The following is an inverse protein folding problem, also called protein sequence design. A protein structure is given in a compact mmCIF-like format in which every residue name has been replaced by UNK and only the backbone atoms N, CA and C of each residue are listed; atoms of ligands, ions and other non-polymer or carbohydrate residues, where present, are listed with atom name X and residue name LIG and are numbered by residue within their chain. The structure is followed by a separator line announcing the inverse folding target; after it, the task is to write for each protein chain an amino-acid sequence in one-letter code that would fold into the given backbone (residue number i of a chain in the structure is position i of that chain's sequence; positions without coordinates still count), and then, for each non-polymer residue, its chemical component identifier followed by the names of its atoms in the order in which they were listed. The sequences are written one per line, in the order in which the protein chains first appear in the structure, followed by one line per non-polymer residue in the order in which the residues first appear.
data_IF_361277043866
#
_entry.id   IF_361277043866
#
_cell.length_a   1.000
_cell.length_b   1.000
_cell.length_c   1.000
_cell.angle_alpha   90.00
_cell.angle_beta   90.00
_cell.angle_gamma   90.00
#
_symmetry.space_group_name_H-M   'P 1'
#
loop_
_entity.id
_entity.type
_entity.pdbx_description
1 polymer ?
#
# COMPACT_ATOMS: atom_id res chain seq x y z
N UNK A 1 -21.90 -20.10 -1.62
CA UNK A 1 -21.26 -19.17 -2.36
C UNK A 1 -20.03 -18.74 -1.29
N UNK A 2 -18.97 -18.23 -1.78
CA UNK A 2 -17.92 -18.09 -0.89
C UNK A 2 -17.45 -16.68 -0.99
N UNK A 3 -17.15 -15.76 -0.16
CA UNK A 3 -17.44 -14.21 -0.11
C UNK A 3 -15.76 -14.28 -0.20
N UNK A 4 -15.05 -13.55 -1.44
CA UNK A 4 -13.80 -13.62 -1.66
C UNK A 4 -13.47 -11.86 -1.81
N UNK A 5 -14.52 -11.00 -2.45
CA UNK A 5 -13.44 -9.72 -2.33
C UNK A 5 -14.04 -8.56 -1.96
N UNK A 6 -13.97 -8.24 -0.74
CA UNK A 6 -14.95 -7.34 0.31
C UNK A 6 -14.28 -5.71 -0.29
N UNK A 7 -15.40 -5.69 -0.87
CA UNK A 7 -15.43 -3.60 -0.94
C UNK A 7 -16.38 -2.87 -0.39
N UNK A 8 -15.48 -2.66 0.52
CA UNK A 8 -16.71 -1.41 1.13
C UNK A 8 -15.56 0.19 1.68
N UNK A 9 -16.41 1.30 1.81
CA UNK A 9 -15.48 2.70 1.83
C UNK A 9 -14.80 2.26 3.22
N UNK A 10 -14.69 2.49 4.28
CA UNK A 10 -14.44 1.78 5.55
C UNK A 10 -14.69 0.70 6.22
N UNK A 11 -13.51 -0.51 6.38
CA UNK A 11 -14.43 -1.66 6.87
C UNK A 11 -13.28 -1.87 8.61
N UNK A 12 -14.00 -1.88 9.36
CA UNK A 12 -13.45 -1.86 10.66
C UNK A 12 -13.54 -3.80 10.77
N UNK A 13 -12.09 -4.31 10.72
CA UNK A 13 -12.13 -5.93 11.36
C UNK A 13 -12.38 -5.47 12.81
N UNK A 14 -12.94 -6.00 13.73
CA UNK A 14 -12.82 -6.29 15.22
C UNK A 14 -11.68 -7.13 15.54
N UNK A 15 -10.90 -6.48 16.43
CA UNK A 15 -9.85 -7.57 17.19
C UNK A 15 -10.17 -8.80 17.37
N UNK A 16 -10.29 -9.77 17.16
CA UNK A 16 -10.53 -10.77 17.14
C UNK A 16 -9.29 -11.71 18.26
N UNK A 17 -10.19 -11.70 19.32
CA UNK A 17 -9.79 -12.53 20.52
C UNK A 17 -8.47 -13.90 20.09
N UNK A 18 -7.22 -13.73 20.38
CA UNK A 18 -6.25 -15.14 20.00
C UNK A 18 -7.20 -16.33 20.46
N UNK A 19 -7.99 -16.91 19.43
CA UNK A 19 -8.38 -17.96 19.50
C UNK A 19 -9.83 -18.74 18.69
N UNK A 20 -10.60 -17.58 18.32
CA UNK A 20 -11.57 -17.80 16.83
C UNK A 20 -11.04 -17.87 15.84
N UNK A 21 -10.37 -18.63 14.58
CA UNK A 21 -10.39 -18.54 13.57
C UNK A 21 -11.66 -18.82 12.84
N UNK A 22 -11.63 -17.31 12.77
CA UNK A 22 -12.98 -16.68 11.75
C UNK A 22 -12.53 -17.60 10.09
N UNK A 23 -13.45 -18.32 10.32
CA UNK A 23 -13.21 -19.29 8.42
C UNK A 23 -13.53 -18.73 7.46
N UNK A 24 -14.25 -17.56 7.66
CA UNK A 24 -14.30 -16.21 6.58
C UNK A 24 -13.35 -15.39 6.08
N UNK A 25 -12.42 -15.09 7.18
CA UNK A 25 -11.45 -13.94 6.85
C UNK A 25 -10.34 -14.93 5.86
N UNK A 26 -9.93 -16.55 5.85
CA UNK A 26 -8.82 -16.92 5.42
C UNK A 26 -9.40 -17.20 3.62
N UNK A 27 -10.87 -16.78 3.18
CA UNK A 27 -11.60 -16.86 1.86
C UNK A 27 -10.76 -15.37 1.57
N UNK A 28 -11.17 -14.33 1.98
CA UNK A 28 -10.34 -13.20 1.19
C UNK A 28 -9.37 -13.02 0.20
N UNK A 29 -9.36 -12.21 -0.68
CA UNK A 29 -8.27 -12.16 -2.14
C UNK A 29 -8.15 -11.21 -2.02
N UNK A 30 -9.17 -9.62 -1.48
CA UNK A 30 -9.10 -8.69 -1.63
C UNK A 30 -9.60 -7.77 -0.66
N UNK A 31 -8.85 -6.98 -0.32
CA UNK A 31 -9.40 -6.38 0.96
C UNK A 31 -9.67 -4.34 0.11
N UNK A 32 -10.17 -3.73 0.18
CA UNK A 32 -10.29 -2.22 -0.67
C UNK A 32 -9.93 -1.89 0.33
N UNK A 33 -10.41 -1.52 1.17
CA UNK A 33 -10.27 -0.08 2.51
C UNK A 33 -10.17 -0.86 3.97
N UNK A 34 -8.79 -1.25 4.61
CA UNK A 34 -8.85 -1.38 5.73
C UNK A 34 -8.22 -0.10 6.27
N UNK A 35 -9.31 -0.06 7.60
CA UNK A 35 -8.67 0.84 8.58
C UNK A 35 -7.11 1.44 9.10
N UNK A 36 -6.59 2.07 9.02
CA UNK A 36 -5.22 1.94 9.83
C UNK A 36 -5.57 1.43 11.03
N UNK A 37 -6.67 1.78 12.00
CA UNK A 37 -6.51 1.07 13.25
C UNK A 37 -7.07 -0.28 13.12
N UNK A 38 -7.17 -0.99 11.98
CA UNK A 38 -7.19 -2.24 11.93
C UNK A 38 -6.16 -2.97 11.27
N UNK A 39 -4.62 -2.43 11.43
CA UNK A 39 -3.41 -2.89 10.72
C UNK A 39 -2.26 -3.20 11.41
N UNK A 40 -3.78 -4.40 13.02
CA UNK A 40 -2.54 -4.74 14.63
C UNK A 40 -2.39 -6.50 13.96
N UNK A 41 -1.10 -6.79 14.47
CA UNK A 41 -0.33 -8.01 13.79
C UNK A 41 -1.55 -9.00 13.56
N UNK A 42 -2.60 -9.12 15.05
CA UNK A 42 -2.96 -10.48 14.62
C UNK A 42 -4.27 -9.85 13.61
N UNK A 43 -5.07 -9.28 12.85
CA UNK A 43 -5.77 -9.27 11.40
C UNK A 43 -4.61 -9.15 10.62
N UNK A 44 -3.38 -8.87 10.55
CA UNK A 44 -2.51 -9.40 9.18
C UNK A 44 -2.11 -10.83 9.52
N UNK A 45 -1.71 -11.23 10.37
CA UNK A 45 -1.78 -12.40 10.40
C UNK A 45 -3.34 -13.46 10.16
N UNK A 46 -4.43 -12.72 10.21
CA UNK A 46 -5.35 -13.14 10.15
C UNK A 46 -5.68 -13.02 8.20
N UNK A 47 -5.13 -12.17 7.76
CA UNK A 47 -5.33 -12.15 6.64
C UNK A 47 -4.62 -12.64 5.08
N UNK A 48 -3.60 -13.48 5.77
CA UNK A 48 -2.70 -14.23 4.69
C UNK A 48 -3.22 -14.40 3.40
N UNK A 49 -3.48 -14.34 2.78
CA UNK A 49 -4.21 -14.84 1.60
C UNK A 49 -4.59 -13.69 0.56
N UNK A 50 -4.60 -12.28 0.79
CA UNK A 50 -4.77 -11.39 0.75
C UNK A 50 -3.84 -11.37 -0.64
N UNK A 51 -4.23 -10.54 -1.99
CA UNK A 51 -3.38 -10.10 -2.70
C UNK A 51 -3.49 -9.23 -3.11
N UNK A 52 -4.54 -8.13 -2.88
CA UNK A 52 -4.61 -6.73 -2.97
C UNK A 52 -5.12 -5.82 -2.24
N UNK A 53 -4.35 -5.42 -1.56
CA UNK A 53 -5.22 -4.36 0.18
C UNK A 53 -5.15 -3.16 -0.50
N UNK A 54 -6.22 -2.06 0.27
CA UNK A 54 -6.54 -1.18 0.33
C UNK A 54 -6.11 -0.59 1.99
N UNK A 55 -5.56 0.72 1.71
CA UNK A 55 -5.61 1.25 3.20
C UNK A 55 -6.09 2.38 3.37
N UNK A 56 -6.68 3.40 4.15
CA UNK A 56 -6.55 4.28 4.49
C UNK A 56 -6.55 4.99 6.09
N UNK A 57 -6.17 6.32 5.66
CA UNK A 57 -5.37 6.38 7.43
C UNK A 57 -5.99 7.86 7.53
N UNK A 58 -7.21 8.47 7.38
CA UNK A 58 -7.63 9.98 7.33
C UNK A 58 -7.52 10.24 9.23
N UNK A 59 -6.51 10.91 9.38
CA UNK A 59 -5.87 11.94 10.66
C UNK A 59 -5.45 11.19 11.82
N UNK A 60 -4.97 9.82 11.35
CA UNK A 60 -3.89 9.02 12.08
C UNK A 60 -2.63 8.67 11.66
N UNK A 61 -1.99 8.85 12.80
CA UNK A 61 -0.81 8.95 12.33
C UNK A 61 0.27 7.54 12.04
N UNK A 62 0.77 7.19 11.28
CA UNK A 62 0.94 6.30 10.21
C UNK A 62 2.32 5.26 10.37
N UNK A 63 2.87 5.60 11.59
CA UNK A 63 4.08 5.10 12.17
C UNK A 63 3.75 3.80 12.92
N UNK A 64 4.46 2.84 12.53
CA UNK A 64 4.34 1.33 13.10
C UNK A 64 3.53 0.37 12.59
N UNK A 65 2.25 0.77 12.40
CA UNK A 65 1.44 -0.10 11.98
C UNK A 65 1.13 -0.65 10.55
N UNK A 66 1.49 -0.07 8.99
CA UNK A 66 1.87 -0.54 8.09
C UNK A 66 3.13 -1.25 8.22
N UNK A 67 4.13 -1.33 8.71
CA UNK A 67 5.01 -2.49 8.59
C UNK A 67 4.81 -3.61 8.98
N UNK A 68 3.56 -4.20 9.79
CA UNK A 68 2.82 -5.53 9.47
C UNK A 68 3.02 -6.11 8.13
N UNK A 69 2.42 -5.28 7.34
CA UNK A 69 2.40 -5.53 5.92
C UNK A 69 3.36 -6.39 5.71
N UNK A 70 4.37 -6.13 5.58
CA UNK A 70 5.87 -7.51 5.52
C UNK A 70 5.77 -8.81 5.81
N UNK A 71 4.34 -8.80 6.78
CA UNK A 71 4.17 -10.23 6.94
C UNK A 71 3.25 -11.08 5.62
N UNK A 72 2.96 -10.36 5.16
CA UNK A 72 1.50 -10.75 3.86
C UNK A 72 2.36 -11.31 2.43
N UNK A 73 3.02 -12.37 2.47
CA UNK A 73 3.77 -13.24 1.78
C UNK A 73 3.38 -13.28 0.20
N UNK A 74 1.75 -13.10 -0.22
CA UNK A 74 1.49 -13.03 -0.82
C UNK A 74 0.46 -11.62 -1.65
N UNK A 75 0.77 -10.70 -1.10
CA UNK A 75 -0.13 -9.20 -1.17
C UNK A 75 1.19 -8.72 -2.52
N UNK A 76 0.22 -8.97 -3.58
CA UNK A 76 0.90 -8.48 -5.20
C UNK A 76 0.42 -6.50 -5.44
N UNK A 77 -0.68 -6.10 -5.11
CA UNK A 77 -1.19 -4.99 -5.03
C UNK A 77 -1.43 -4.36 -3.89
N UNK A 78 -0.96 -3.04 -3.72
CA UNK A 78 -1.33 -2.39 -2.37
C UNK A 78 -2.08 -0.38 -2.99
N UNK A 79 -2.60 -0.21 -2.32
CA UNK A 79 -3.44 1.12 -2.25
C UNK A 79 -3.37 1.68 -1.10
N UNK A 80 -2.19 2.56 -0.70
CA UNK A 80 -2.13 3.43 0.49
C UNK A 80 -2.90 5.01 0.12
N UNK A 81 -3.73 5.35 1.04
CA UNK A 81 -4.79 6.73 0.68
C UNK A 81 -4.65 7.23 1.90
N UNK A 82 -3.66 8.72 2.37
CA UNK A 82 -3.35 9.28 3.71
C UNK A 82 -2.50 8.57 4.21
N UNK A 83 -1.74 7.35 3.97
CA UNK A 83 -0.58 7.38 4.89
C UNK A 83 0.61 6.37 3.57
N UNK A 84 1.85 6.20 4.19
CA UNK A 84 2.96 5.83 3.51
C UNK A 84 3.80 5.14 4.66
N UNK A 85 4.46 3.63 4.46
CA UNK A 85 5.50 3.31 5.27
C UNK A 85 6.45 2.82 4.27
N UNK A 86 8.18 2.64 4.85
CA UNK A 86 8.94 2.45 4.42
C UNK A 86 9.45 0.74 3.98
N UNK A 87 8.34 0.16 4.74
CA UNK A 87 8.30 -0.97 4.97
C UNK A 87 7.39 -1.89 4.09
N UNK A 88 7.75 -2.00 2.79
CA UNK A 88 6.86 -2.86 1.48
C UNK A 88 7.24 -3.85 1.58
N UNK A 89 6.17 -4.86 1.04
CA UNK A 89 6.58 -6.40 0.92
C UNK A 89 7.22 -6.33 -0.16
N UNK A 90 8.16 -7.14 -0.48
CA UNK A 90 8.87 -7.27 -2.29
C UNK A 90 7.87 -7.88 -2.67
N UNK A 91 7.26 -8.44 -2.41
CA UNK A 91 5.52 -9.40 -3.32
C UNK A 91 5.19 -8.25 -4.09
N UNK A 92 5.35 -6.75 -3.77
CA UNK A 92 4.45 -6.21 -4.56
C UNK A 92 4.82 -5.86 -5.66
N UNK A 93 3.77 -6.13 -6.94
CA UNK A 93 3.91 -5.54 -8.48
C UNK A 93 2.84 -4.11 -8.85
N UNK A 94 2.48 -4.24 -7.89
CA UNK A 94 1.29 -2.63 -8.08
C UNK A 94 1.08 -1.95 -6.51
N UNK A 95 1.46 -0.44 -7.25
CA UNK A 95 1.41 0.59 -5.59
C UNK A 95 0.77 1.70 -6.28
N UNK A 96 -0.65 2.18 -5.45
CA UNK A 96 -0.67 3.72 -5.52
C UNK A 96 -0.72 3.99 -4.54
N UNK A 97 -0.44 5.28 -4.67
CA UNK A 97 -0.25 6.27 -3.29
C UNK A 97 -1.05 7.26 -3.94
N UNK A 98 -1.93 7.68 -2.73
CA UNK A 98 -2.81 8.70 -2.66
C UNK A 98 -2.86 9.76 -1.53
N UNK A 99 -2.65 11.22 -1.81
CA UNK A 99 -3.04 11.84 -0.65
C UNK A 99 -2.06 11.63 0.20
N UNK A 100 -0.59 11.55 0.07
CA UNK A 100 0.17 11.07 1.14
C UNK A 100 1.33 11.67 0.89
N UNK A 101 1.06 12.83 -0.01
CA UNK A 101 1.83 14.42 0.81
C UNK A 101 3.53 13.97 0.60
N UNK A 102 3.85 12.46 0.32
CA UNK A 102 5.36 12.58 0.32
C UNK A 102 6.49 13.21 -0.72
N UNK A 103 7.61 13.60 0.04
CA UNK A 103 8.85 14.38 -0.96
C UNK A 103 8.89 13.12 -1.76
N UNK A 104 9.32 13.41 -3.24
CA UNK A 104 9.93 12.80 -4.26
C UNK A 104 11.47 11.91 -3.68
N UNK A 105 11.75 12.73 -3.13
CA UNK A 105 12.78 11.56 -2.60
C UNK A 105 13.04 9.99 -1.65
N UNK A 106 11.20 9.93 -1.42
CA UNK A 106 10.95 8.64 -0.43
C UNK A 106 10.28 7.83 -1.41
N UNK A 107 10.52 8.11 -3.13
CA UNK A 107 10.08 7.27 -4.02
C UNK A 107 11.79 6.46 -4.23
N UNK A 108 12.96 6.73 -3.74
CA UNK A 108 13.81 5.75 -4.34
C UNK A 108 13.88 4.62 -3.28
N UNK A 109 12.60 4.49 -1.99
CA UNK A 109 12.59 3.18 -1.22
C UNK A 109 11.50 3.36 -2.28
N UNK A 110 10.92 3.20 -2.94
CA UNK A 110 9.49 3.06 -3.79
C UNK A 110 10.58 1.87 -5.22
N UNK A 111 11.25 2.76 -5.44
CA UNK A 111 12.48 2.06 -6.54
C UNK A 111 12.89 1.27 -6.64
N UNK A 112 13.59 0.80 -5.17
CA UNK A 112 14.23 -0.42 -4.79
C UNK A 112 13.13 -1.77 -5.00
N UNK A 113 11.82 -1.92 -5.01
CA UNK A 113 10.78 -2.89 -5.13
C UNK A 113 11.41 -3.82 -5.90
N UNK A 114 11.88 -4.80 -6.07
CA UNK A 114 12.59 -5.90 -6.84
C UNK A 114 11.09 -6.30 -8.02
N UNK A 115 9.93 -6.70 -7.53
CA UNK A 115 8.84 -7.00 -8.54
C UNK A 115 8.06 -5.66 -8.67
N UNK A 116 8.43 -4.52 -8.72
CA UNK A 116 7.20 -3.56 -9.02
C UNK A 116 6.88 -2.94 -10.31
N UNK A 117 5.68 -3.11 -11.18
CA UNK A 117 5.50 -2.69 -12.26
C UNK A 117 4.99 -2.13 -12.54
N UNK A 118 4.15 -1.63 -11.45
CA UNK A 118 2.86 -0.59 -11.40
C UNK A 118 3.33 0.50 -10.79
N UNK A 119 3.33 1.61 -10.67
CA UNK A 119 3.23 2.84 -9.74
C UNK A 119 2.21 3.99 -10.29
N UNK A 120 1.30 3.92 -9.40
CA UNK A 120 0.51 5.12 -9.58
C UNK A 120 0.62 6.31 -8.27
N UNK A 121 0.85 7.61 -8.74
CA UNK A 121 0.72 8.56 -7.84
C UNK A 121 -0.55 9.60 -7.73
N UNK A 122 -1.08 10.15 -7.32
CA UNK A 122 -2.59 10.11 -6.95
C UNK A 122 -2.73 11.16 -6.80
N UNK A 123 -3.67 12.53 -6.69
CA UNK A 123 -3.82 13.41 -6.07
C UNK A 123 -3.09 14.02 -4.95
N UNK A 124 -2.46 14.87 -4.80
CA UNK A 124 -1.22 14.86 -3.81
C UNK A 124 -0.14 13.77 -2.98
N UNK A 125 -0.36 12.94 -4.23
CA UNK A 125 0.30 12.11 -3.64
C UNK A 125 2.30 12.00 -3.37
N UNK A 126 2.58 12.87 -4.20
CA UNK A 126 4.00 13.64 -3.89
C UNK A 126 4.04 15.27 -3.99
N UNK A 127 4.70 15.40 -3.08
CA UNK A 127 5.14 17.08 -2.71
C UNK A 127 6.00 17.79 -3.04
N UNK A 128 6.20 18.72 -3.65
CA UNK A 128 7.47 19.21 -4.44
C UNK A 128 7.03 19.85 -6.22
N UNK A 129 8.05 20.41 -6.42
CA UNK A 129 7.69 20.74 -8.21
C UNK A 129 8.94 20.12 -8.80
N UNK A 130 10.07 19.20 -8.32
CA UNK A 130 11.09 18.77 -9.03
C UNK A 130 11.35 17.35 -8.55
N UNK A 131 11.44 16.53 -9.32
CA UNK A 131 11.85 15.22 -9.35
C UNK A 131 12.99 14.55 -10.00
N UNK A 132 14.33 14.29 -9.46
CA UNK A 132 15.34 13.63 -9.93
C UNK A 132 15.81 12.17 -9.19
N UNK A 133 15.29 11.12 -9.98
CA UNK A 133 15.46 9.49 -8.84
C UNK A 133 16.94 9.54 -9.05
N UNK A 134 17.16 9.29 -7.85
CA UNK A 134 18.57 9.09 -7.40
C UNK A 134 19.31 7.98 -7.61
N UNK A 135 18.21 6.84 -7.95
CA UNK A 135 18.54 5.21 -8.14
C UNK A 135 18.20 5.09 -9.78
N UNK A 136 19.32 3.75 -10.14
CA UNK A 136 18.96 3.09 -11.00
C UNK A 136 17.48 2.28 -10.67
N UNK A 137 16.83 2.59 -9.93
CA UNK A 137 15.42 2.13 -9.55
C UNK A 137 14.77 1.60 -10.14
N UNK A 138 13.28 1.00 -9.81
CA UNK A 138 12.54 0.32 -11.28
C UNK A 138 12.67 -0.30 -12.33
N UNK A 139 13.42 -1.22 -11.92
CA UNK A 139 14.22 -2.36 -12.54
C UNK A 139 12.87 -2.87 -13.65
N UNK A 140 11.88 -3.23 -13.00
CA UNK A 140 10.70 -4.19 -13.76
C UNK A 140 9.64 -3.35 -13.87
N UNK A 141 9.64 -1.71 -13.79
CA UNK A 141 8.31 -1.13 -13.98
C UNK A 141 8.13 -0.72 -15.41
N UNK A 142 7.06 -0.86 -15.42
CA UNK A 142 6.30 -1.12 -16.98
C UNK A 142 5.70 0.04 -17.01
N UNK A 143 4.66 0.59 -16.14
CA UNK A 143 3.82 1.78 -16.21
C UNK A 143 4.26 2.88 -14.89
N UNK A 144 4.35 4.23 -14.83
CA UNK A 144 4.22 5.41 -13.76
C UNK A 144 2.84 6.07 -14.46
N UNK A 145 2.41 6.55 -13.70
CA UNK A 145 1.19 7.08 -13.45
C UNK A 145 0.85 8.63 -12.43
N UNK A 146 1.31 9.40 -12.84
CA UNK A 146 0.98 10.70 -12.49
C UNK A 146 0.16 11.45 -12.27
N UNK A 147 -0.86 11.63 -11.54
CA UNK A 147 -2.05 12.63 -11.69
C UNK A 147 -2.54 13.57 -10.40
N UNK A 148 -2.74 14.51 -10.72
CA UNK A 148 -2.81 15.80 -9.89
C UNK A 148 -1.92 15.99 -8.95
N UNK A 149 -0.64 15.75 -8.78
CA UNK A 149 0.07 16.51 -8.23
C UNK A 149 1.30 17.55 -8.84
N UNK A 150 1.69 18.11 -7.94
CA UNK A 150 2.49 19.76 -8.45
C UNK A 150 3.51 19.31 -9.23
N UNK A 151 3.92 17.89 -9.94
CA UNK A 151 5.56 17.74 -10.33
C UNK A 151 5.38 18.99 -11.88
N UNK A 152 6.71 19.63 -11.82
CA UNK A 152 6.55 20.23 -13.34
C UNK A 152 8.07 20.08 -14.05
N UNK A 153 9.12 19.86 -13.00
CA UNK A 153 10.22 18.88 -13.72
C UNK A 153 10.53 17.84 -13.40
N UNK A 154 10.49 16.76 -14.70
CA UNK A 154 11.08 15.33 -14.25
C UNK A 154 12.03 15.27 -15.13
N UNK A 155 12.98 14.49 -14.62
CA UNK A 155 14.39 13.75 -15.83
C UNK A 155 14.52 12.52 -14.82
N UNK A 156 14.25 11.66 -16.43
CA UNK A 156 14.81 10.42 -16.46
C UNK A 156 16.26 9.85 -17.15
N UNK A 157 17.16 9.33 -15.95
CA UNK A 157 18.39 8.92 -15.92
C UNK A 157 18.49 7.97 -16.84
#
# INVERSE_FOLDING_TARGET
MQLRHLKLPRFYLPDCPSGSVDKGRRLLQTISYLSLDCCTKEVIMGIQNVKELGISAYGTDCDGLVNNLVLLQQLEALNLTYCFSRFLPETLKKLKLKITYLSWSYLDIVAELPNLEVLKLMAYACDGEEWYPKVKGFTRLKLLLIEDNSLKNWKAT
#
